data_IF_698661433605
#
_entry.id   IF_698661433605
#
_cell.length_a   1.000
_cell.length_b   1.000
_cell.length_c   1.000
_cell.angle_alpha   90.00
_cell.angle_beta   90.00
_cell.angle_gamma   90.00
#
_symmetry.space_group_name_H-M   'P 1'
#
loop_
_entity.id
_entity.type
_entity.pdbx_description
1 polymer ?
#
# COMPACT_ATOMS: atom_id res chain seq x y z
N UNK A 1 -15.79 11.25 14.95
CA UNK A 1 -14.57 11.17 14.52
C UNK A 1 -14.12 11.10 12.43
N UNK A 2 -13.16 11.80 12.07
CA UNK A 2 -13.19 11.83 10.61
C UNK A 2 -13.10 10.98 10.00
N UNK A 3 -13.87 10.96 9.02
CA UNK A 3 -14.25 9.96 8.07
C UNK A 3 -13.14 9.85 7.14
N UNK A 4 -12.53 9.01 5.97
CA UNK A 4 -11.38 9.15 5.23
C UNK A 4 -12.52 9.79 4.20
N UNK A 5 -13.46 8.85 3.80
CA UNK A 5 -13.94 9.57 2.70
C UNK A 5 -15.86 9.52 2.65
N UNK A 6 -16.27 9.49 1.65
CA UNK A 6 -17.77 9.99 1.92
C UNK A 6 -18.42 8.38 1.10
N UNK A 7 -18.59 7.38 2.51
CA UNK A 7 -18.98 6.18 1.94
C UNK A 7 -19.43 5.78 3.61
N UNK A 8 -19.75 4.31 3.40
CA UNK A 8 -19.97 3.42 4.27
C UNK A 8 -19.21 3.57 6.16
N UNK A 9 -19.77 3.30 7.01
CA UNK A 9 -18.91 3.25 8.23
C UNK A 9 -17.69 2.14 8.29
N UNK A 10 -17.97 1.06 7.47
CA UNK A 10 -17.96 -0.13 8.36
C UNK A 10 -17.72 -0.61 6.54
N UNK A 11 -16.29 -1.83 6.76
CA UNK A 11 -16.04 -2.82 5.33
C UNK A 11 -17.16 -3.84 5.31
N UNK A 12 -17.67 -4.05 4.25
CA UNK A 12 -18.24 -5.03 4.07
C UNK A 12 -17.80 -5.89 2.61
N UNK A 13 -17.81 -7.26 2.42
CA UNK A 13 -18.04 -8.10 0.97
C UNK A 13 -18.73 -7.15 -0.61
N UNK A 14 -19.79 -6.06 0.23
CA UNK A 14 -20.63 -5.65 -0.60
C UNK A 14 -19.20 -3.95 -1.41
N UNK A 15 -18.51 -4.14 -0.39
CA UNK A 15 -17.66 -2.35 -0.75
C UNK A 15 -16.20 -2.71 -1.27
N UNK A 16 -15.61 -3.85 -1.42
CA UNK A 16 -14.59 -4.55 -1.42
C UNK A 16 -14.59 -5.71 -2.20
N UNK A 17 -13.67 -6.11 -3.23
CA UNK A 17 -13.40 -7.24 -4.31
C UNK A 17 -12.37 -7.83 -3.31
N UNK A 18 -11.82 -7.89 -2.30
CA UNK A 18 -10.48 -8.93 -2.09
C UNK A 18 -10.96 -9.47 -1.01
N UNK A 19 -11.01 -10.86 -0.84
CA UNK A 19 -11.40 -11.94 -0.31
C UNK A 19 -10.29 -13.11 0.11
N UNK A 20 -8.84 -12.63 -0.04
CA UNK A 20 -7.93 -13.65 0.19
C UNK A 20 -7.43 -13.23 1.39
N UNK A 21 -7.89 -12.86 2.70
CA UNK A 21 -7.40 -12.73 3.82
C UNK A 21 -6.07 -13.35 4.68
N UNK A 22 -5.13 -12.65 5.04
CA UNK A 22 -3.85 -12.78 5.67
C UNK A 22 -3.56 -12.70 7.01
N UNK A 23 -4.52 -11.66 7.52
CA UNK A 23 -4.63 -11.44 8.79
C UNK A 23 -5.84 -10.32 9.40
N UNK A 24 -6.51 -11.16 10.31
CA UNK A 24 -8.15 -10.06 10.54
C UNK A 24 -7.83 -9.73 11.88
N UNK A 25 -7.05 -8.58 12.08
CA UNK A 25 -7.35 -7.60 13.36
C UNK A 25 -7.82 -6.76 13.68
N UNK A 26 -8.27 -6.37 15.01
CA UNK A 26 -9.25 -5.57 15.56
C UNK A 26 -9.78 -4.34 14.61
N UNK A 27 -8.69 -3.48 14.16
CA UNK A 27 -8.73 -2.07 13.03
C UNK A 27 -8.69 -2.62 11.51
N UNK A 28 -7.76 -3.55 11.51
CA UNK A 28 -7.28 -3.63 10.39
C UNK A 28 -7.01 -5.02 9.39
N UNK A 29 -7.56 -5.06 8.57
CA UNK A 29 -7.40 -6.73 7.70
C UNK A 29 -6.98 -6.16 6.72
N UNK A 30 -5.50 -7.50 6.63
CA UNK A 30 -4.99 -7.84 5.68
C UNK A 30 -5.00 -8.73 4.41
N UNK A 31 -5.68 -8.25 3.32
CA UNK A 31 -5.44 -9.13 1.77
C UNK A 31 -4.04 -9.42 1.30
N UNK A 32 -4.19 -10.54 0.76
CA UNK A 32 -3.21 -10.41 -0.62
C UNK A 32 -3.37 -9.77 -1.64
N UNK A 33 -3.09 -9.06 -2.12
CA UNK A 33 -3.55 -8.28 -3.79
C UNK A 33 -4.08 -9.45 -4.92
N UNK A 34 -5.21 -9.00 -5.70
CA UNK A 34 -5.12 -10.00 -6.17
C UNK A 34 -4.15 -10.16 -7.94
N UNK A 35 -3.45 -9.13 -7.83
CA UNK A 35 -2.96 -8.85 -9.22
C UNK A 35 -1.44 -8.34 -8.66
N UNK A 36 -0.87 -9.07 -7.73
CA UNK A 36 0.52 -8.45 -7.07
C UNK A 36 1.68 -8.39 -7.83
N UNK A 37 2.03 -7.04 -7.53
CA UNK A 37 3.48 -6.35 -8.57
C UNK A 37 4.80 -7.01 -8.29
N UNK A 38 4.53 -7.79 -7.49
CA UNK A 38 5.89 -9.18 -6.50
C UNK A 38 5.32 -9.99 -5.65
N UNK A 39 5.86 -10.74 -5.01
CA UNK A 39 6.12 -11.48 -3.95
C UNK A 39 5.52 -11.01 -2.71
N UNK A 40 4.19 -10.76 -2.05
CA UNK A 40 3.90 -10.46 -0.55
C UNK A 40 3.39 -9.30 -1.03
N UNK A 41 3.04 -8.63 -1.93
CA UNK A 41 2.29 -7.38 -1.92
C UNK A 41 0.84 -7.13 -1.65
N UNK A 42 0.66 -6.76 -0.25
CA UNK A 42 -0.59 -6.77 0.86
C UNK A 42 -0.67 -5.97 0.35
N UNK A 43 -2.39 -5.95 0.49
CA UNK A 43 -3.08 -4.45 1.16
C UNK A 43 -3.60 -4.29 2.66
N UNK A 44 -2.87 -3.07 3.42
CA UNK A 44 -3.41 -3.16 4.64
C UNK A 44 -4.88 -1.93 4.64
N UNK A 45 -5.69 -2.91 5.38
CA UNK A 45 -7.04 -2.01 5.06
C UNK A 45 -7.93 -1.81 6.25
N UNK A 46 -8.21 -0.34 6.25
CA UNK A 46 -8.64 0.23 7.91
C UNK A 46 -10.18 -0.48 7.72
N UNK A 47 -10.86 -1.01 9.06
CA UNK A 47 -11.97 -1.40 8.70
C UNK A 47 -13.17 -0.81 8.75
N UNK A 48 -12.65 0.47 9.71
CA UNK A 48 -13.68 1.52 9.48
C UNK A 48 -13.33 2.68 8.81
N UNK A 49 -14.24 3.37 8.46
CA UNK A 49 -14.32 4.77 7.72
C UNK A 49 -13.99 5.98 8.34
N UNK A 50 -12.33 5.64 8.85
CA UNK A 50 -11.99 6.94 10.02
C UNK A 50 -10.78 6.78 10.06
N UNK A 51 -10.33 8.31 9.79
CA UNK A 51 -9.17 8.78 9.25
C UNK A 51 -8.08 8.08 10.74
N UNK A 52 -7.97 7.74 11.80
CA UNK A 52 -7.27 7.16 12.75
C UNK A 52 -6.97 5.55 12.55
N UNK A 53 -8.43 5.32 11.85
CA UNK A 53 -8.39 3.51 11.41
C UNK A 53 -6.90 3.22 10.31
N UNK A 54 -6.97 4.53 9.15
CA UNK A 54 -6.25 4.22 8.07
C UNK A 54 -4.81 4.57 8.80
N UNK A 55 -4.39 5.36 9.93
CA UNK A 55 -3.19 5.78 10.25
C UNK A 55 -2.63 4.28 11.09
N UNK A 56 -3.56 3.56 11.67
CA UNK A 56 -3.38 1.87 12.17
C UNK A 56 -3.11 0.86 11.00
N UNK A 57 -3.52 1.47 9.37
CA UNK A 57 -3.46 0.12 8.91
C UNK A 57 -1.46 1.06 8.32
N UNK A 58 -1.71 1.89 8.05
CA UNK A 58 0.46 2.38 7.84
C UNK A 58 1.08 2.33 8.86
N UNK A 59 0.71 2.55 9.96
CA UNK A 59 1.75 1.63 10.83
C UNK A 59 1.66 0.16 11.06
N UNK A 60 1.17 -0.68 10.87
CA UNK A 60 0.87 -1.87 11.02
C UNK A 60 1.75 -2.28 9.70
N UNK A 61 1.23 -1.65 8.31
CA UNK A 61 2.28 -2.03 7.12
C UNK A 61 3.63 -1.33 7.67
N UNK A 62 4.61 -0.74 8.21
CA UNK A 62 5.43 0.05 8.86
C UNK A 62 6.31 -1.53 9.58
N UNK A 63 5.30 -1.56 10.84
CA UNK A 63 5.73 -3.41 11.29
C UNK A 63 5.96 -3.95 10.75
N UNK A 64 5.20 -4.46 9.82
CA UNK A 64 5.12 -5.96 9.04
C UNK A 64 6.56 -5.69 7.99
N UNK A 65 6.54 -4.88 7.77
CA UNK A 65 8.01 -4.22 6.44
C UNK A 65 9.70 -4.02 7.80
N UNK A 66 9.31 -3.90 8.63
CA UNK A 66 10.70 -4.13 9.87
C UNK A 66 11.01 -5.27 10.13
N UNK A 67 9.77 -5.91 10.47
CA UNK A 67 10.02 -6.96 10.92
C UNK A 67 10.49 -8.39 9.24
N UNK A 68 9.84 -8.26 8.39
CA UNK A 68 10.29 -8.86 7.27
C UNK A 68 11.85 -8.31 6.75
N UNK A 69 12.31 -7.39 7.08
CA UNK A 69 13.92 -6.53 6.49
C UNK A 69 14.62 -7.96 7.36
N UNK A 70 14.22 -7.39 9.37
CA UNK A 70 14.92 -8.19 10.06
C UNK A 70 14.90 -9.27 10.07
N UNK A 71 14.11 -10.03 9.55
CA UNK A 71 13.91 -11.88 9.16
C UNK A 71 14.58 -12.22 7.99
N UNK A 72 15.02 -11.13 7.13
CA UNK A 72 15.68 -11.45 6.08
C UNK A 72 14.60 -11.94 4.89
N UNK A 73 13.85 -11.92 4.76
CA UNK A 73 12.34 -12.13 4.08
C UNK A 73 12.19 -11.16 2.78
N UNK A 74 12.40 -10.51 3.12
CA UNK A 74 12.66 -9.31 1.89
C UNK A 74 13.49 -7.98 2.45
N UNK A 75 13.99 -7.14 0.75
CA UNK A 75 15.16 -6.13 1.20
C UNK A 75 14.91 -4.91 1.79
N UNK A 76 13.87 -4.46 1.34
CA UNK A 76 13.20 -3.27 1.75
C UNK A 76 11.63 -3.43 1.30
N UNK A 77 11.22 -1.91 1.40
CA UNK A 77 9.59 -1.76 0.74
C UNK A 77 8.97 -0.52 0.54
N UNK A 78 7.85 -0.29 -0.17
CA UNK A 78 7.12 0.38 -0.42
C UNK A 78 6.11 0.62 -0.14
N UNK A 79 5.38 1.46 0.65
CA UNK A 79 3.97 1.84 1.00
C UNK A 79 3.72 3.03 0.56
N UNK A 80 2.42 2.89 0.11
CA UNK A 80 1.41 3.85 -0.39
C UNK A 80 0.01 3.48 -0.36
N UNK A 81 -0.83 4.60 -0.80
CA UNK A 81 -2.28 4.55 -0.88
C UNK A 81 -2.33 5.40 -2.36
N UNK A 82 -3.67 5.22 -2.85
CA UNK A 82 -4.26 5.96 -4.28
C UNK A 82 -5.14 6.93 -3.22
N UNK A 83 -5.38 7.92 -3.59
CA UNK A 83 -6.63 8.55 -2.91
C UNK A 83 -6.79 9.30 -4.05
N UNK A 84 -8.24 9.16 -4.94
CA UNK A 84 -8.70 9.88 -6.02
C UNK A 84 -8.58 9.00 -7.34
N UNK A 85 -9.58 9.71 -8.25
CA UNK A 85 -9.02 8.96 -9.63
C UNK A 85 -7.97 9.30 -10.34
N UNK A 86 -7.57 10.55 -10.02
CA UNK A 86 -6.27 10.89 -10.08
C UNK A 86 -4.66 10.49 -9.77
N UNK A 87 -5.54 9.90 -8.50
CA UNK A 87 -3.67 9.13 -8.32
C UNK A 87 -4.27 8.01 -9.00
N UNK A 88 -5.31 7.24 -9.28
CA UNK A 88 -5.40 6.16 -10.02
C UNK A 88 -6.15 5.12 -8.84
N UNK A 89 -6.91 5.45 -8.29
CA UNK A 89 -7.74 4.97 -7.15
C UNK A 89 -8.86 3.96 -7.70
N UNK A 90 -8.96 3.02 -8.42
CA UNK A 90 -10.22 2.36 -9.07
C UNK A 90 -11.23 1.39 -7.63
N UNK A 91 -10.61 1.32 -6.96
CA UNK A 91 -11.30 0.85 -5.42
C UNK A 91 -11.79 1.82 -4.60
N UNK A 92 -12.60 2.45 -4.37
CA UNK A 92 -13.41 3.24 -3.57
C UNK A 92 -12.53 3.00 -1.47
N UNK A 93 -13.08 1.72 -1.06
CA UNK A 93 -12.39 1.83 -0.32
C UNK A 93 -11.21 2.15 -0.03
N UNK A 94 -10.69 3.29 1.19
CA UNK A 94 -9.36 3.23 1.21
C UNK A 94 -8.40 1.99 1.88
N UNK A 95 -7.29 1.71 1.05
CA UNK A 95 -6.25 0.90 1.13
C UNK A 95 -4.70 1.02 0.63
N UNK A 96 -3.86 0.36 2.01
CA UNK A 96 -2.46 1.12 1.94
C UNK A 96 -1.78 -0.34 1.41
N UNK A 97 -1.14 0.76 0.23
CA UNK A 97 -0.02 -1.17 -0.41
C UNK A 97 1.25 -1.04 0.32
N UNK A 98 1.41 -2.96 0.63
CA UNK A 98 2.48 -2.73 1.07
C UNK A 98 3.20 -3.83 -0.17
N UNK A 99 4.25 -3.46 -0.47
CA UNK A 99 5.27 -3.59 -1.52
C UNK A 99 6.57 -4.00 -1.20
N UNK A 100 6.82 -5.50 -0.81
CA UNK A 100 8.27 -6.15 -0.39
C UNK A 100 9.02 -5.49 -1.62
N UNK A 101 10.64 -5.30 -1.55
CA UNK A 101 11.65 -4.92 -2.21
C UNK A 101 12.40 -5.72 -2.20
N UNK A 102 12.75 -6.41 -3.59
CA UNK A 102 13.96 -7.35 -3.52
C UNK A 102 15.40 -6.86 -4.22
N UNK A 103 16.57 -6.66 -3.82
CA UNK A 103 17.61 -6.58 -4.56
C UNK A 103 17.83 -7.20 -5.95
N UNK A 104 17.75 -6.37 -7.13
CA UNK A 104 17.43 -6.30 -8.24
C UNK A 104 15.90 -6.97 -8.66
N UNK A 105 15.16 -6.27 -8.49
CA UNK A 105 13.77 -6.64 -8.73
C UNK A 105 13.60 -5.66 -9.89
N UNK A 106 14.29 -4.56 -9.60
CA UNK A 106 13.92 -3.78 -11.10
C UNK A 106 15.48 -2.96 -10.94
N UNK A 107 15.58 -2.51 -12.74
CA UNK A 107 17.37 -2.24 -12.77
C UNK A 107 17.81 -0.82 -11.87
N UNK A 108 17.04 -0.11 -11.77
CA UNK A 108 17.21 0.98 -10.83
C UNK A 108 15.72 1.54 -10.17
N UNK A 109 16.51 1.06 -8.38
CA UNK A 109 15.06 1.26 -7.79
C UNK A 109 14.60 3.06 -7.70
N UNK A 110 15.69 3.73 -7.60
CA UNK A 110 15.65 5.08 -7.40
C UNK A 110 14.79 5.90 -7.46
N UNK A 111 14.36 6.67 -6.64
CA UNK A 111 13.02 7.26 -6.52
C UNK A 111 11.77 6.83 -6.05
N UNK A 112 11.84 5.52 -5.84
CA UNK A 112 10.41 5.02 -5.01
C UNK A 112 9.57 5.23 -5.69
N UNK A 113 8.85 5.77 -4.63
CA UNK A 113 7.06 6.21 -4.78
C UNK A 113 7.05 7.60 -5.73
N UNK A 114 8.38 8.08 -5.66
CA UNK A 114 8.01 9.25 -6.93
C UNK A 114 7.96 8.63 -8.18
N UNK A 115 8.07 7.84 -8.51
CA UNK A 115 7.74 6.95 -10.16
C UNK A 115 6.77 6.79 -10.20
N UNK A 116 5.40 7.54 -9.90
CA UNK A 116 4.28 7.70 -9.82
C UNK A 116 4.27 8.44 -11.22
N UNK A 117 4.76 9.23 -11.74
CA UNK A 117 4.80 10.29 -12.27
C UNK A 117 6.42 9.45 -13.39
N UNK A 118 6.14 9.11 -14.29
CA UNK A 118 6.39 8.24 -15.24
C UNK A 118 7.83 9.18 -15.73
N UNK A 119 9.27 8.99 -15.94
CA UNK A 119 10.26 9.82 -16.03
C UNK A 119 10.74 10.84 -15.21
N UNK A 120 10.05 10.91 -14.13
CA UNK A 120 10.36 12.24 -13.17
C UNK A 120 11.00 11.77 -11.69
N UNK A 121 10.76 9.91 -11.43
CA UNK A 121 11.12 9.88 -10.14
C UNK A 121 12.49 9.60 -9.65
N UNK A 122 13.37 8.88 -11.03
CA UNK A 122 14.57 9.26 -10.62
C UNK A 122 15.62 10.29 -10.42
N UNK A 123 15.83 11.05 -9.94
CA UNK A 123 16.32 12.71 -9.66
C UNK A 123 18.21 12.06 -10.23
N UNK A 124 18.19 11.27 -10.04
CA UNK A 124 19.85 11.18 -9.93
C UNK A 124 20.04 10.71 -11.81
N UNK A 125 18.77 10.02 -12.34
CA UNK A 125 18.78 10.20 -13.44
C UNK A 125 19.14 10.87 -14.65
N UNK A 126 20.86 10.91 -15.45
CA UNK A 126 21.37 12.16 -16.24
C UNK A 126 20.11 12.85 -17.09
N UNK A 127 18.58 11.44 -17.43
CA UNK A 127 17.30 11.99 -18.00
C UNK A 127 16.32 12.75 -17.60
N UNK A 128 16.90 13.38 -16.03
CA UNK A 128 16.49 13.47 -14.89
C UNK A 128 16.31 15.16 -15.45
N UNK A 129 14.92 15.99 -15.48
CA UNK A 129 14.42 17.60 -15.95
C UNK A 129 13.63 18.17 -14.43
N UNK A 130 14.04 19.09 -14.42
CA UNK A 130 12.94 19.86 -13.08
C UNK A 130 12.09 20.07 -13.64
#
# INVERSE_FOLDING_TARGET
MEKIFNGPDHISQANVPWDNVVLDDFHVIVYLDKYPVTEGHLLFVPKYNALGVLNDAFKDAVEHGKRGVEAGAFDGYNIGINMGEAAGQTVMWPHVHFIPRRKGDVEDPVGGVRNTIPGKGNYRSPDYKA
#
